data_IF_367575055163
#
_entry.id   IF_367575055163
#
_cell.length_a   1.000
_cell.length_b   1.000
_cell.length_c   1.000
_cell.angle_alpha   90.00
_cell.angle_beta   90.00
_cell.angle_gamma   90.00
#
_symmetry.space_group_name_H-M   'P 1'
#
loop_
_entity.id
_entity.type
_entity.pdbx_description
1 polymer ?
#
# COMPACT_ATOMS: atom_id res chain seq x y z
N UNK A 1 -52.00 -6.94 0.59
CA UNK A 1 -51.60 -6.15 -0.61
C UNK A 1 -50.60 -5.40 0.55
N UNK A 2 -49.53 -5.79 0.23
CA UNK A 2 -47.98 -5.07 1.25
C UNK A 2 -47.48 -4.69 0.65
N UNK A 3 -46.89 -3.12 0.46
CA UNK A 3 -45.96 -2.75 -0.72
C UNK A 3 -44.67 -2.57 -0.41
N UNK A 4 -44.11 -3.76 -1.12
CA UNK A 4 -42.55 -3.60 -0.81
C UNK A 4 -41.72 -2.31 -1.51
N UNK A 5 -40.92 -1.21 -0.72
CA UNK A 5 -40.40 -0.79 -1.13
C UNK A 5 -39.06 -1.33 -1.82
N UNK A 6 -38.41 -1.00 -3.11
CA UNK A 6 -37.15 -1.28 -3.24
C UNK A 6 -36.29 0.10 -2.90
N UNK A 7 -34.76 -0.38 -2.11
CA UNK A 7 -34.06 0.67 -1.89
C UNK A 7 -33.24 0.58 -3.00
N UNK A 8 -32.75 1.57 -3.93
CA UNK A 8 -32.09 1.22 -5.03
C UNK A 8 -30.45 1.04 -4.28
N UNK A 9 -29.49 -0.01 -5.08
CA UNK A 9 -27.97 -0.11 -4.51
C UNK A 9 -27.28 1.00 -4.47
N UNK A 10 -26.37 1.11 -3.71
CA UNK A 10 -24.72 1.87 -3.26
C UNK A 10 -23.99 1.31 -4.60
N UNK A 11 -23.21 1.63 -4.80
CA UNK A 11 -21.97 0.98 -5.71
C UNK A 11 -21.40 0.20 -4.56
N UNK A 12 -21.22 -1.24 -5.36
CA UNK A 12 -20.23 -2.01 -4.44
C UNK A 12 -19.07 -1.95 -4.90
N UNK A 13 -17.79 -1.74 -3.93
CA UNK A 13 -16.48 -1.48 -4.04
C UNK A 13 -15.89 -2.58 -4.34
N UNK A 14 -15.13 -2.98 -5.67
CA UNK A 14 -14.46 -4.70 -5.38
C UNK A 14 -13.01 -4.37 -5.59
N UNK A 15 -12.47 -4.92 -4.63
CA UNK A 15 -11.06 -5.43 -4.12
C UNK A 15 -9.87 -4.34 -5.27
N UNK A 16 -10.16 -4.83 -6.51
CA UNK A 16 -9.76 -4.47 -8.53
C UNK A 16 -9.74 -3.75 -8.64
N UNK A 17 -11.13 -2.42 -7.96
CA UNK A 17 -11.38 -1.43 -8.18
C UNK A 17 -10.26 -0.55 -6.75
N UNK A 18 -9.78 -0.89 -6.42
CA UNK A 18 -9.06 -0.13 -5.23
C UNK A 18 -7.85 0.39 -5.54
N UNK A 19 -6.99 -0.19 -6.26
CA UNK A 19 -5.99 0.03 -7.05
C UNK A 19 -6.39 0.90 -8.22
N UNK A 20 -7.64 0.47 -9.12
CA UNK A 20 -8.49 1.59 -10.12
C UNK A 20 -8.94 2.79 -9.59
N UNK A 21 -9.60 2.28 -8.43
CA UNK A 21 -10.00 4.00 -7.95
C UNK A 21 -9.67 5.29 -7.93
N UNK A 22 -8.20 5.48 -7.65
CA UNK A 22 -7.37 6.72 -8.08
C UNK A 22 -7.70 6.50 -9.63
N UNK A 23 -7.78 6.05 -10.43
CA UNK A 23 -8.61 5.63 -12.06
C UNK A 23 -9.66 6.13 -12.38
N UNK A 24 -10.83 5.48 -11.47
CA UNK A 24 -12.11 4.99 -12.17
C UNK A 24 -13.17 5.89 -12.04
N UNK A 25 -12.81 7.24 -12.07
CA UNK A 25 -14.22 8.16 -11.60
C UNK A 25 -14.82 7.98 -12.59
N UNK A 26 -16.02 6.81 -12.87
CA UNK A 26 -17.04 6.35 -13.52
C UNK A 26 -18.41 6.76 -12.08
N UNK A 27 -18.60 8.43 -11.58
CA UNK A 27 -19.63 8.53 -11.31
C UNK A 27 -19.86 10.15 -11.96
N UNK A 28 -21.19 10.31 -12.26
CA UNK A 28 -21.62 11.38 -12.65
C UNK A 28 -21.19 12.63 -11.63
N UNK A 29 -20.24 13.83 -11.97
CA UNK A 29 -19.49 14.49 -10.85
C UNK A 29 -20.90 15.37 -10.49
N UNK A 30 -21.00 15.20 -9.24
CA UNK A 30 -21.14 15.99 -8.03
C UNK A 30 -20.89 17.14 -8.22
N UNK A 31 -21.07 18.32 -8.01
CA UNK A 31 -21.18 19.83 -8.32
C UNK A 31 -20.01 20.24 -7.52
N UNK A 32 -18.74 19.22 -6.96
CA UNK A 32 -18.09 19.65 -6.08
C UNK A 32 -16.64 18.80 -6.13
N UNK A 33 -16.28 18.41 -7.69
CA UNK A 33 -15.38 17.36 -8.28
C UNK A 33 -14.88 18.77 -9.07
N UNK A 34 -15.04 20.25 -9.06
CA UNK A 34 -14.35 20.63 -10.09
C UNK A 34 -13.03 20.73 -9.86
N UNK A 35 -12.28 20.69 -9.21
CA UNK A 35 -10.81 20.65 -9.21
C UNK A 35 -9.99 19.69 -9.73
N UNK A 36 -10.71 18.02 -9.63
CA UNK A 36 -9.97 16.77 -9.72
C UNK A 36 -10.38 16.53 -10.75
N UNK A 37 -11.64 17.21 -11.74
CA UNK A 37 -11.60 17.07 -13.20
C UNK A 37 -10.98 17.93 -14.21
N UNK A 38 -10.23 19.27 -13.77
CA UNK A 38 -9.14 19.45 -14.33
C UNK A 38 -7.73 18.54 -14.65
N UNK A 39 -7.59 16.91 -14.23
CA UNK A 39 -6.70 16.67 -14.23
C UNK A 39 -7.20 15.74 -15.82
N UNK A 40 -8.00 15.35 -16.30
CA UNK A 40 -8.17 14.73 -16.94
C UNK A 40 -8.64 15.95 -18.39
N UNK A 41 -7.55 15.84 -19.11
CA UNK A 41 -6.98 16.64 -20.34
C UNK A 41 -8.34 16.31 -21.41
N UNK A 42 -7.78 14.75 -21.56
CA UNK A 42 -9.20 14.30 -22.59
C UNK A 42 -9.76 13.32 -22.66
N UNK A 43 -10.98 13.36 -22.70
CA UNK A 43 -11.72 12.25 -22.90
C UNK A 43 -12.98 12.17 -24.00
N UNK A 44 -13.03 10.78 -25.03
CA UNK A 44 -13.97 10.31 -25.85
C UNK A 44 -13.84 9.23 -25.52
N UNK A 45 -14.80 8.46 -25.54
CA UNK A 45 -15.44 7.08 -25.48
C UNK A 45 -15.37 6.75 -26.88
N UNK A 46 -15.42 7.89 -28.08
CA UNK A 46 -15.55 6.86 -29.37
C UNK A 46 -14.78 7.17 -30.40
N UNK A 47 -13.58 7.07 -29.90
CA UNK A 47 -12.02 8.05 -30.47
C UNK A 47 -11.89 6.31 -30.00
N UNK A 48 -10.77 5.76 -31.65
CA UNK A 48 -10.56 4.47 -31.87
C UNK A 48 -8.82 4.26 -31.54
N UNK A 49 -8.50 5.42 -30.92
CA UNK A 49 -7.36 5.07 -30.50
C UNK A 49 -6.95 5.37 -29.16
N UNK A 50 -7.42 6.68 -28.82
CA UNK A 50 -7.23 7.35 -27.29
C UNK A 50 -8.54 7.62 -26.52
N UNK A 51 -9.10 7.14 -25.45
CA UNK A 51 -10.45 7.18 -24.91
C UNK A 51 -10.07 8.53 -24.29
N UNK A 52 -8.74 8.33 -23.30
CA UNK A 52 -8.75 9.34 -22.17
C UNK A 52 -7.27 9.69 -21.87
N UNK A 53 -7.65 10.45 -21.86
CA UNK A 53 -5.84 10.96 -21.27
C UNK A 53 -5.95 11.92 -19.89
N UNK A 54 -5.17 11.74 -19.07
CA UNK A 54 -5.01 12.22 -17.75
C UNK A 54 -3.76 12.72 -16.75
N UNK A 55 -3.65 13.40 -16.23
CA UNK A 55 -2.33 13.66 -15.38
C UNK A 55 -2.40 13.06 -14.17
N UNK A 56 -1.82 12.52 -13.22
CA UNK A 56 -1.92 11.75 -12.16
C UNK A 56 -0.73 12.29 -11.12
N UNK A 57 -1.02 12.22 -10.00
CA UNK A 57 -0.17 12.79 -8.94
C UNK A 57 -0.74 12.78 -7.66
N UNK A 58 0.38 12.96 -6.52
CA UNK A 58 0.01 12.80 -4.93
C UNK A 58 1.25 14.25 -4.46
N UNK A 59 0.57 14.97 -3.35
CA UNK A 59 1.70 15.18 -2.52
C UNK A 59 0.89 14.77 -1.07
N UNK A 60 2.21 14.56 -0.47
CA UNK A 60 2.21 14.13 1.11
C UNK A 60 3.46 15.04 1.67
N UNK A 61 2.82 15.60 3.00
CA UNK A 61 3.68 15.88 3.99
C UNK A 61 3.83 15.90 5.25
N UNK A 62 4.63 15.18 5.78
CA UNK A 62 4.42 15.03 7.08
C UNK A 62 5.16 15.64 8.24
N UNK A 63 4.69 15.87 9.66
CA UNK A 63 5.02 16.83 10.34
C UNK A 63 5.59 15.20 11.26
N UNK A 64 6.96 15.56 11.96
CA UNK A 64 7.40 14.09 13.00
C UNK A 64 7.49 14.78 14.14
N UNK A 65 7.47 14.32 15.42
CA UNK A 65 8.47 14.05 16.55
C UNK A 65 8.60 12.91 17.53
N UNK A 66 9.38 12.55 17.82
CA UNK A 66 9.80 11.52 18.41
C UNK A 66 10.52 11.27 19.28
N UNK A 67 10.26 10.65 20.75
CA UNK A 67 10.74 10.99 21.77
C UNK A 67 11.18 9.78 22.51
N UNK A 68 12.37 9.35 22.95
CA UNK A 68 12.75 7.71 22.61
C UNK A 68 13.82 7.33 23.71
N UNK A 69 14.60 6.50 24.16
CA UNK A 69 15.33 6.21 25.14
C UNK A 69 16.99 6.15 24.34
N UNK A 70 16.76 6.35 22.56
CA UNK A 70 18.26 7.00 21.99
C UNK A 70 17.95 8.29 21.31
N UNK A 71 17.39 8.80 21.56
CA UNK A 71 17.29 10.23 21.35
C UNK A 71 15.93 11.02 20.96
N UNK A 72 15.75 12.07 20.84
CA UNK A 72 14.53 12.63 19.62
C UNK A 72 15.02 13.18 18.33
N UNK A 73 13.57 13.45 17.78
CA UNK A 73 13.52 13.72 16.24
C UNK A 73 12.59 14.43 15.99
N UNK A 74 12.49 15.68 15.34
CA UNK A 74 11.65 16.83 14.97
C UNK A 74 12.55 17.22 14.17
N UNK A 75 11.10 16.92 12.63
CA UNK A 75 11.20 17.18 11.18
C UNK A 75 9.85 17.51 10.79
N UNK A 76 10.28 17.92 9.92
CA UNK A 76 8.79 18.16 8.95
C UNK A 76 9.51 18.22 7.31
N UNK A 77 8.68 17.33 6.49
CA UNK A 77 8.96 17.11 5.18
C UNK A 77 8.04 16.18 4.22
N UNK A 78 8.21 16.36 3.07
CA UNK A 78 7.62 16.37 2.03
C UNK A 78 7.68 14.25 1.72
N UNK A 79 6.80 13.85 2.26
CA UNK A 79 7.24 12.56 2.58
C UNK A 79 6.78 11.88 1.05
N UNK A 80 6.02 12.69 0.10
CA UNK A 80 6.46 11.70 -1.15
C UNK A 80 5.44 13.29 -2.27
N UNK A 81 6.11 12.85 -3.35
CA UNK A 81 5.75 14.12 -4.43
C UNK A 81 5.97 13.12 -5.68
N UNK A 82 4.83 12.74 -6.46
CA UNK A 82 4.55 12.27 -7.25
C UNK A 82 4.07 12.81 -8.77
N UNK A 83 4.25 12.38 -9.96
CA UNK A 83 3.57 13.07 -10.95
C UNK A 83 3.99 12.07 -12.31
N UNK A 84 2.75 12.19 -12.70
CA UNK A 84 2.22 10.70 -13.88
C UNK A 84 1.43 11.26 -14.86
N UNK A 85 1.02 10.39 -15.91
CA UNK A 85 -0.11 10.47 -16.44
C UNK A 85 -0.76 8.78 -16.48
N UNK A 86 -2.17 9.08 -17.06
CA UNK A 86 -2.21 7.40 -17.54
C UNK A 86 -3.78 7.88 -18.69
N UNK A 87 -3.17 6.96 -19.15
CA UNK A 87 -3.71 7.07 -20.55
C UNK A 87 -4.81 5.66 -21.38
N UNK A 88 -5.95 5.68 -21.48
CA UNK A 88 -6.91 4.50 -21.91
C UNK A 88 -6.63 4.20 -23.54
N UNK A 89 -6.26 3.30 -23.85
CA UNK A 89 -6.13 3.31 -25.41
C UNK A 89 -7.11 2.02 -26.05
N UNK A 90 -7.46 2.19 -27.13
CA UNK A 90 -7.95 0.69 -28.22
C UNK A 90 -8.83 -0.01 -27.42
N UNK A 91 -9.79 0.59 -26.46
CA UNK A 91 -10.44 0.25 -26.12
C UNK A 91 -10.37 -0.80 -24.48
N UNK A 92 -9.17 -1.45 -24.28
CA UNK A 92 -8.85 -2.43 -24.05
C UNK A 92 -7.32 -2.36 -22.75
N UNK A 93 -6.85 -1.17 -23.32
CA UNK A 93 -5.49 -0.89 -22.80
C UNK A 93 -5.58 0.16 -21.87
N UNK A 94 -4.49 0.34 -20.85
CA UNK A 94 -4.23 1.14 -19.93
C UNK A 94 -2.62 1.13 -20.05
N UNK A 95 -2.23 2.37 -20.26
CA UNK A 95 -0.95 2.53 -19.99
C UNK A 95 -0.78 4.10 -19.42
N UNK A 96 -0.12 3.35 -18.08
CA UNK A 96 0.57 4.12 -16.93
C UNK A 96 1.99 4.66 -17.03
N UNK A 97 2.38 5.60 -16.84
CA UNK A 97 3.47 6.09 -16.29
C UNK A 97 3.83 7.22 -15.08
N UNK A 98 4.88 7.11 -14.17
CA UNK A 98 4.06 8.09 -12.70
C UNK A 98 6.03 7.52 -12.14
N UNK A 99 6.16 8.77 -11.81
CA UNK A 99 8.14 9.22 -11.40
C UNK A 99 7.65 9.70 -9.57
N UNK A 100 8.64 9.63 -9.00
CA UNK A 100 8.94 10.15 -7.84
C UNK A 100 9.50 11.28 -7.60
N UNK A 101 9.86 12.36 -7.28
CA UNK A 101 10.43 13.70 -6.69
C UNK A 101 10.59 13.90 -5.69
N UNK A 102 12.16 14.27 -5.40
CA UNK A 102 12.35 14.77 -3.80
C UNK A 102 12.12 16.23 -4.56
N UNK A 103 11.40 16.81 -2.75
CA UNK A 103 11.17 18.12 -2.55
C UNK A 103 11.94 18.67 -1.29
N UNK A 104 12.44 17.91 -0.51
CA UNK A 104 13.26 18.37 0.39
C UNK A 104 14.64 18.47 0.26
N UNK A 105 15.38 17.98 -1.17
CA UNK A 105 16.43 18.47 -1.45
C UNK A 105 16.29 18.32 -3.32
N UNK A 106 17.18 19.25 -3.96
CA UNK A 106 17.17 19.68 -5.00
C UNK A 106 17.62 18.96 -5.81
N UNK A 107 18.92 18.02 -5.29
CA UNK A 107 19.88 17.12 -6.22
C UNK A 107 19.88 15.79 -5.32
N UNK A 108 19.62 14.46 -5.90
CA UNK A 108 19.20 14.63 -7.40
C UNK A 108 17.33 14.62 -7.16
N UNK A 109 16.91 15.92 -7.80
CA UNK A 109 15.82 16.23 -7.54
C UNK A 109 14.56 15.04 -8.09
N UNK A 110 14.81 14.53 -9.59
CA UNK A 110 14.09 13.10 -9.81
C UNK A 110 14.56 11.52 -9.05
N UNK A 111 13.90 10.86 -7.99
CA UNK A 111 13.92 9.79 -7.58
C UNK A 111 13.72 8.80 -7.98
N UNK A 112 12.91 7.95 -8.30
CA UNK A 112 12.67 7.38 -9.38
C UNK A 112 11.62 7.13 -10.39
N UNK A 113 11.31 5.89 -11.34
CA UNK A 113 9.91 5.32 -11.82
C UNK A 113 9.28 5.33 -10.74
N UNK A 114 7.98 4.67 -10.73
CA UNK A 114 7.13 4.32 -9.73
C UNK A 114 6.38 3.39 -11.13
N UNK A 115 5.00 3.51 -10.77
CA UNK A 115 4.34 2.81 -11.88
C UNK A 115 4.20 3.12 -13.67
N UNK A 116 5.54 2.37 -14.13
CA UNK A 116 5.30 2.21 -15.88
C UNK A 116 4.81 1.09 -16.01
N UNK A 117 4.15 0.74 -16.57
CA UNK A 117 3.57 -0.29 -17.23
C UNK A 117 2.17 0.03 -17.91
N UNK A 118 1.94 -0.89 -18.78
CA UNK A 118 0.75 -1.57 -20.12
C UNK A 118 -0.12 -2.30 -19.32
N UNK A 119 -1.45 -2.20 -19.04
CA UNK A 119 -2.29 -3.05 -18.84
C UNK A 119 -3.64 -3.26 -20.10
N UNK A 120 -3.61 -4.84 -20.10
CA UNK A 120 -4.74 -5.33 -20.82
C UNK A 120 -6.07 -5.40 -19.83
N UNK A 121 -6.82 -5.40 -20.71
CA UNK A 121 -7.88 -5.42 -19.80
C UNK A 121 -8.95 -6.04 -20.97
N UNK A 122 -8.90 -7.58 -21.52
CA UNK A 122 -10.07 -7.08 -22.53
C UNK A 122 -11.59 -7.85 -21.77
N UNK A 123 -11.70 -7.96 -20.53
CA UNK A 123 -12.83 -8.04 -19.74
C UNK A 123 -12.90 -7.20 -18.36
N UNK A 124 -13.82 -7.10 -17.83
CA UNK A 124 -14.14 -6.82 -16.44
C UNK A 124 -13.71 -8.15 -15.55
N UNK A 125 -13.38 -8.80 -15.70
CA UNK A 125 -12.87 -10.06 -14.82
C UNK A 125 -11.65 -10.63 -14.75
N UNK A 126 -11.03 -9.94 -16.22
CA UNK A 126 -9.24 -10.63 -16.51
C UNK A 126 -8.68 -9.21 -16.76
N UNK A 127 -7.43 -9.34 -15.97
CA UNK A 127 -6.79 -8.15 -16.58
C UNK A 127 -4.95 -8.76 -16.33
N UNK A 128 -4.49 -8.36 -17.28
CA UNK A 128 -2.65 -8.55 -17.44
C UNK A 128 -1.70 -7.56 -17.45
N UNK A 129 -1.24 -6.93 -16.36
CA UNK A 129 -0.32 -5.89 -16.31
C UNK A 129 1.42 -6.19 -16.82
N UNK A 130 2.08 -5.87 -17.50
CA UNK A 130 3.36 -5.51 -17.83
C UNK A 130 4.33 -4.51 -17.56
N UNK A 131 5.14 -4.65 -16.58
CA UNK A 131 5.63 -3.22 -16.87
C UNK A 131 6.39 -3.12 -14.88
N UNK A 132 7.19 -2.00 -14.74
CA UNK A 132 6.96 -1.65 -13.54
C UNK A 132 6.29 -1.06 -12.63
N UNK A 133 6.09 -1.67 -11.56
CA UNK A 133 4.60 -2.06 -10.77
C UNK A 133 4.94 -2.32 -9.47
N UNK A 134 3.79 -1.94 -8.59
CA UNK A 134 3.65 -2.61 -7.31
C UNK A 134 3.21 -3.96 -7.05
N UNK A 135 4.49 -4.74 -6.32
CA UNK A 135 4.15 -6.08 -6.38
C UNK A 135 3.68 -6.01 -4.79
N UNK A 136 2.37 -5.88 -4.57
CA UNK A 136 2.07 -5.81 -3.76
C UNK A 136 1.26 -7.24 -2.84
N UNK A 137 1.57 -7.32 -1.49
CA UNK A 137 1.15 -8.77 -0.96
C UNK A 137 1.45 -8.09 0.60
N UNK A 138 0.47 -9.15 1.81
CA UNK A 138 0.39 -8.32 2.88
C UNK A 138 -0.69 -7.43 2.87
N UNK A 139 -1.64 -6.84 4.07
CA UNK A 139 -2.67 -6.24 4.56
C UNK A 139 -1.86 -4.61 3.71
N UNK A 140 -1.01 -4.27 4.18
CA UNK A 140 -0.63 -2.77 3.90
C UNK A 140 0.15 -3.13 2.56
N UNK A 141 0.95 -3.80 2.60
CA UNK A 141 1.19 -3.90 1.42
C UNK A 141 0.63 -3.85 -0.13
N UNK A 142 -0.78 -4.20 -0.10
CA UNK A 142 -1.83 -3.88 -1.18
C UNK A 142 -2.28 -2.82 -0.87
N UNK A 143 -2.42 -2.12 -0.44
CA UNK A 143 -3.08 -0.58 0.20
C UNK A 143 -2.40 0.17 -0.37
N UNK A 144 -2.81 1.24 -1.24
CA UNK A 144 -2.50 2.19 -1.73
C UNK A 144 -2.08 3.59 -0.87
N UNK A 145 -1.03 4.03 -0.98
CA UNK A 145 -0.46 4.95 0.07
C UNK A 145 -1.22 6.18 0.24
N UNK A 146 -2.88 6.19 -0.96
CA UNK A 146 -3.43 7.41 -0.48
C UNK A 146 -4.88 7.24 0.17
N UNK A 147 -4.74 5.62 0.46
CA UNK A 147 -5.80 4.89 1.07
C UNK A 147 -5.18 4.45 2.50
N UNK A 148 -4.31 4.48 2.74
CA UNK A 148 -3.95 4.02 4.09
C UNK A 148 -4.61 5.11 5.06
N UNK A 149 -5.43 4.39 6.67
CA UNK A 149 -6.25 4.87 7.31
C UNK A 149 -4.98 4.93 8.82
N UNK A 150 -3.70 4.48 8.55
CA UNK A 150 -2.91 5.12 9.42
C UNK A 150 -1.72 5.76 8.53
N UNK A 151 -0.81 6.77 9.55
CA UNK A 151 -0.10 7.76 9.12
C UNK A 151 1.08 7.37 7.81
N UNK A 152 1.68 5.66 8.28
CA UNK A 152 2.58 4.86 7.88
C UNK A 152 1.99 3.41 8.02
N UNK A 153 2.38 2.50 6.77
CA UNK A 153 2.21 1.32 6.78
C UNK A 153 2.55 0.60 8.06
N UNK A 154 2.33 -0.54 8.34
CA UNK A 154 2.52 -1.29 9.22
C UNK A 154 3.85 -1.84 9.65
N UNK A 155 4.70 -2.04 10.26
CA UNK A 155 6.21 -2.26 10.77
C UNK A 155 5.97 -3.96 10.03
N UNK A 156 5.19 -4.86 10.22
CA UNK A 156 5.11 -6.48 9.67
C UNK A 156 5.11 -5.97 8.25
N UNK A 157 4.32 -5.46 7.35
CA UNK A 157 4.03 -5.06 5.92
C UNK A 157 5.80 -4.85 5.32
N UNK A 158 6.55 -3.63 6.33
CA UNK A 158 7.54 -2.98 6.02
C UNK A 158 8.89 -3.83 5.93
N UNK A 159 8.71 -4.93 7.25
CA UNK A 159 9.48 -5.76 6.93
C UNK A 159 9.45 -7.16 6.29
N UNK A 160 8.52 -7.45 5.73
CA UNK A 160 8.38 -8.78 4.77
C UNK A 160 8.04 -8.20 3.66
N UNK A 161 7.69 -6.76 3.76
CA UNK A 161 7.67 -6.62 1.95
C UNK A 161 9.07 -5.80 1.72
N UNK A 162 9.18 -5.90 0.15
CA UNK A 162 10.21 -5.71 -0.60
C UNK A 162 10.87 -4.36 -0.01
N UNK A 163 12.24 -4.59 -0.28
CA UNK A 163 12.93 -3.03 -0.66
C UNK A 163 12.28 -2.09 -1.29
N UNK A 164 12.12 -2.68 -2.57
CA UNK A 164 11.55 -1.28 -3.32
C UNK A 164 10.23 -1.97 -3.50
N UNK A 165 9.07 -0.91 -3.85
CA UNK A 165 7.81 -1.16 -4.16
C UNK A 165 7.02 -1.59 -5.31
N UNK A 166 7.76 -0.63 -6.24
CA UNK A 166 7.81 -0.91 -7.70
C UNK A 166 8.87 -1.83 -8.35
N UNK A 167 8.46 -2.80 -8.82
CA UNK A 167 9.58 -4.08 -9.62
C UNK A 167 8.62 -4.38 -10.84
N UNK A 168 10.29 -4.31 -11.82
CA UNK A 168 9.38 -4.75 -13.49
C UNK A 168 8.94 -6.38 -13.20
N UNK A 169 7.98 -6.57 -13.73
CA UNK A 169 7.13 -7.83 -13.85
C UNK A 169 6.19 -7.90 -14.45
N UNK A 170 5.36 -9.15 -14.40
CA UNK A 170 3.63 -9.40 -15.04
C UNK A 170 2.63 -9.87 -13.75
N UNK A 171 2.46 -9.04 -14.11
CA UNK A 171 0.74 -9.68 -13.16
C UNK A 171 -0.20 -9.93 -13.81
N UNK A 172 -1.09 -10.93 -13.41
CA UNK A 172 -2.27 -11.24 -13.83
C UNK A 172 -3.26 -11.49 -12.62
N UNK A 173 -4.93 -10.85 -13.02
CA UNK A 173 -5.74 -10.78 -11.89
C UNK A 173 -7.28 -11.28 -12.87
N UNK A 174 -7.64 -12.21 -12.06
CA UNK A 174 -8.56 -12.96 -12.47
C UNK A 174 -9.89 -12.66 -11.49
N UNK A 175 -11.04 -12.04 -11.97
CA UNK A 175 -12.60 -12.12 -10.68
C UNK A 175 -13.27 -13.40 -11.08
N UNK A 176 -13.87 -13.75 -10.66
CA UNK A 176 -14.79 -15.00 -10.65
C UNK A 176 -15.82 -15.09 -9.31
N UNK A 177 -16.80 -14.52 -9.74
CA UNK A 177 -17.93 -14.59 -8.64
C UNK A 177 -17.29 -13.72 -7.66
N UNK A 178 -17.38 -14.08 -6.02
CA UNK A 178 -16.67 -13.65 -4.71
C UNK A 178 -15.42 -14.20 -4.93
N UNK A 179 -14.53 -14.77 -5.50
CA UNK A 179 -13.35 -15.19 -6.13
C UNK A 179 -12.62 -14.11 -6.66
N UNK A 180 -11.41 -13.78 -5.90
CA UNK A 180 -10.41 -13.00 -6.27
C UNK A 180 -8.64 -13.69 -6.27
N UNK A 181 -8.17 -13.40 -7.56
CA UNK A 181 -6.77 -14.67 -8.19
C UNK A 181 -5.96 -13.34 -8.15
N UNK A 182 -4.30 -13.66 -8.23
CA UNK A 182 -3.31 -12.86 -8.60
C UNK A 182 -2.54 -13.56 -8.66
N UNK A 183 -1.42 -13.28 -9.81
CA UNK A 183 -0.59 -14.53 -9.96
C UNK A 183 0.83 -13.46 -10.52
N UNK A 184 1.85 -13.40 -10.39
CA UNK A 184 2.86 -12.67 -11.26
C UNK A 184 3.89 -13.26 -10.93
N UNK A 185 5.16 -12.83 -11.82
CA UNK A 185 6.55 -12.99 -12.17
C UNK A 185 7.26 -11.35 -11.81
N UNK A 186 8.43 -11.02 -11.00
CA UNK A 186 8.78 -10.27 -11.11
C UNK A 186 10.37 -10.60 -10.57
N UNK A 187 10.77 -9.55 -11.39
CA UNK A 187 12.60 -9.36 -11.13
C UNK A 187 12.70 -9.15 -9.53
N UNK A 188 13.96 -10.04 -9.68
CA UNK A 188 15.14 -9.61 -7.89
C UNK A 188 16.08 -8.72 -8.49
N UNK A 189 16.41 -8.70 -9.64
CA UNK A 189 17.58 -8.07 -10.16
C UNK A 189 17.80 -6.88 -9.48
N UNK A 190 18.93 -5.80 -10.10
CA UNK A 190 19.11 -4.30 -9.44
C UNK A 190 18.32 -3.50 -9.81
N UNK A 191 18.05 -2.86 -8.59
CA UNK A 191 17.02 -1.85 -8.48
C UNK A 191 17.53 -0.44 -8.64
N UNK A 192 16.98 0.34 -10.28
CA UNK A 192 17.78 1.07 -10.26
C UNK A 192 16.36 2.47 -10.53
N UNK A 193 17.40 3.80 -10.20
CA UNK A 193 15.81 4.90 -10.43
C UNK A 193 15.10 4.47 -11.23
N UNK A 194 15.36 4.07 -12.59
CA UNK A 194 14.92 3.91 -14.07
C UNK A 194 13.75 2.73 -13.95
N UNK A 195 14.04 1.90 -14.56
CA UNK A 195 13.24 0.26 -14.74
C UNK A 195 13.97 -0.77 -13.57
N UNK A 196 14.88 -0.61 -13.66
CA UNK A 196 15.78 -1.97 -12.91
C UNK A 196 16.31 -2.50 -14.14
N UNK A 197 17.06 -3.90 -13.54
CA UNK A 197 17.51 -4.91 -14.35
C UNK A 197 16.82 -6.00 -14.25
N UNK A 198 16.87 -7.38 -15.15
CA UNK A 198 16.34 -8.71 -15.12
C UNK A 198 17.69 -9.40 -14.66
N UNK A 199 19.12 -9.29 -14.40
CA UNK A 199 19.61 -9.80 -13.55
C UNK A 199 19.70 -10.44 -12.31
N UNK A 200 20.11 -11.36 -12.32
CA UNK A 200 19.81 -12.27 -10.64
C UNK A 200 18.32 -13.29 -10.80
N UNK A 201 17.93 -13.08 -9.75
CA UNK A 201 16.75 -14.34 -9.52
C UNK A 201 15.80 -13.59 -9.93
N UNK A 202 14.59 -14.25 -9.89
CA UNK A 202 13.06 -13.96 -9.94
C UNK A 202 12.31 -14.32 -8.74
N UNK A 203 11.51 -13.37 -8.39
CA UNK A 203 9.90 -14.08 -7.39
C UNK A 203 8.77 -13.85 -7.99
N UNK A 204 7.84 -15.02 -7.88
CA UNK A 204 6.59 -15.53 -7.70
C UNK A 204 5.99 -15.12 -6.73
N UNK A 205 4.41 -14.20 -7.07
CA UNK A 205 3.43 -13.52 -6.34
C UNK A 205 2.32 -14.69 -6.36
N UNK A 206 1.52 -14.82 -5.74
CA UNK A 206 0.47 -15.69 -5.71
C UNK A 206 -0.69 -15.00 -4.80
N UNK A 207 -2.03 -14.81 -5.17
CA UNK A 207 -2.90 -14.31 -3.66
C UNK A 207 -4.04 -15.28 -4.32
N UNK A 208 -4.79 -15.58 -3.36
CA UNK A 208 -6.27 -15.87 -3.49
C UNK A 208 -7.38 -15.11 -2.56
N UNK A 209 -7.98 -14.67 -3.14
CA UNK A 209 -9.17 -13.77 -2.00
C UNK A 209 -10.51 -14.31 -2.33
N UNK A 210 -11.20 -13.77 -0.98
CA UNK A 210 -12.80 -14.13 -0.83
C UNK A 210 -13.75 -13.00 -0.37
N UNK A 211 -14.66 -12.70 -1.35
CA UNK A 211 -15.09 -11.32 -1.14
C UNK A 211 -16.84 -12.03 -0.53
N UNK A 212 -16.45 -11.56 0.99
CA UNK A 212 -17.97 -12.17 1.57
C UNK A 212 -18.97 -10.63 1.46
N UNK A 213 -18.53 -9.55 1.14
CA UNK A 213 -19.54 -8.12 1.46
C UNK A 213 -20.46 -8.07 0.76
N UNK A 214 -21.02 -9.01 -0.32
CA UNK A 214 -22.78 -8.95 -0.36
C UNK A 214 -23.22 -10.05 -0.04
N UNK A 215 -22.70 -11.13 0.62
CA UNK A 215 -23.18 -12.28 1.34
C UNK A 215 -23.17 -12.02 2.99
N UNK A 216 -22.42 -10.94 3.46
CA UNK A 216 -22.93 -10.17 4.48
C UNK A 216 -23.45 -8.91 4.77
N UNK A 217 -23.94 -8.73 3.33
CA UNK A 217 -23.99 -7.00 3.20
C UNK A 217 -23.68 -5.52 3.90
N UNK A 218 -22.12 -5.91 3.85
CA UNK A 218 -21.32 -5.07 4.24
C UNK A 218 -20.66 -4.17 3.11
N UNK A 219 -20.01 -2.72 3.59
CA UNK A 219 -19.45 -2.60 2.39
C UNK A 219 -18.06 -3.10 2.31
N UNK A 220 -17.28 -3.73 2.78
CA UNK A 220 -16.32 -4.26 2.81
C UNK A 220 -16.02 -5.87 3.70
N UNK A 221 -15.82 -6.88 3.21
CA UNK A 221 -15.11 -8.20 4.16
C UNK A 221 -14.57 -9.42 2.96
N UNK A 222 -13.50 -8.97 3.02
CA UNK A 222 -12.57 -9.95 2.16
C UNK A 222 -11.24 -10.37 2.79
N UNK A 223 -11.49 -11.63 2.59
CA UNK A 223 -10.16 -12.17 3.35
C UNK A 223 -9.10 -13.20 2.01
N UNK A 224 -8.02 -12.71 2.22
CA UNK A 224 -7.09 -12.70 1.45
C UNK A 224 -5.83 -13.74 2.09
N UNK A 225 -5.43 -14.68 1.35
CA UNK A 225 -4.07 -15.33 1.45
C UNK A 225 -3.27 -15.12 0.25
N UNK A 226 -2.13 -14.25 0.56
CA UNK A 226 -0.96 -13.60 -0.30
C UNK A 226 0.47 -15.09 -0.12
N UNK A 227 0.95 -15.51 -0.98
CA UNK A 227 2.28 -16.18 -0.77
C UNK A 227 3.40 -15.84 -1.90
N UNK A 228 4.08 -15.40 -1.73
CA UNK A 228 5.96 -15.15 -2.57
C UNK A 228 6.73 -16.25 -2.27
N UNK A 229 7.15 -16.65 -3.47
CA UNK A 229 8.61 -17.48 -3.47
C UNK A 229 9.56 -16.52 -4.14
N UNK A 230 11.11 -16.96 -3.43
CA UNK A 230 11.78 -16.02 -4.27
C UNK A 230 13.22 -17.19 -3.58
N UNK A 231 13.79 -16.89 -5.26
CA UNK A 231 14.92 -17.71 -5.13
C UNK A 231 16.26 -17.18 -4.49
N UNK A 232 16.97 -17.77 -3.72
CA UNK A 232 17.80 -16.71 -2.47
C UNK A 232 18.88 -16.11 -3.54
N UNK A 233 19.63 -15.05 -3.62
CA UNK A 233 20.23 -14.39 -4.63
C UNK A 233 20.71 -13.14 -4.11
N UNK A 234 21.78 -13.01 -3.04
CA UNK A 234 23.01 -12.14 -2.69
C UNK A 234 22.66 -10.64 -3.43
N UNK A 235 22.64 -10.95 -4.86
CA UNK A 235 22.54 -10.36 -5.92
C UNK A 235 21.04 -9.24 -5.91
N UNK A 236 20.62 -10.03 -5.66
CA UNK A 236 19.03 -9.52 -5.45
C UNK A 236 18.78 -8.05 -4.53
N UNK A 237 18.56 -7.07 -5.06
CA UNK A 237 18.40 -5.77 -4.47
C UNK A 237 16.68 -4.77 -4.95
N UNK A 238 15.79 -5.15 -5.29
CA UNK A 238 14.43 -5.15 -5.19
C UNK A 238 14.05 -5.56 -3.90
N UNK A 239 14.17 -6.98 -3.30
CA UNK A 239 13.77 -7.35 -2.45
C UNK A 239 14.39 -7.47 -0.98
N UNK A 240 13.58 -7.71 0.15
CA UNK A 240 14.47 -8.60 1.12
C UNK A 240 14.56 -9.71 0.78
N UNK A 241 15.48 -10.36 1.59
CA UNK A 241 16.37 -11.96 1.94
C UNK A 241 15.09 -12.82 2.58
N UNK A 242 13.83 -12.75 2.19
CA UNK A 242 13.01 -13.71 2.35
C UNK A 242 12.82 -14.86 1.39
N UNK A 243 12.94 -15.97 1.06
CA UNK A 243 12.77 -17.46 0.66
C UNK A 243 11.50 -17.81 0.24
N UNK A 244 10.74 -17.50 1.62
CA UNK A 244 8.77 -17.81 1.43
C UNK A 244 8.55 -16.81 2.50
N UNK A 245 7.24 -16.18 1.82
CA UNK A 245 6.57 -14.82 2.47
C UNK A 245 4.86 -16.03 2.54
N UNK A 246 4.48 -15.61 3.77
CA UNK A 246 2.99 -15.97 3.39
C UNK A 246 2.36 -15.08 4.55
N UNK A 247 1.08 -14.75 3.96
CA UNK A 247 0.41 -13.67 4.96
C UNK A 247 -1.50 -14.28 4.46
N UNK A 248 -2.34 -14.02 5.78
CA UNK A 248 -3.47 -14.49 5.74
C UNK A 248 -3.87 -12.48 6.22
N UNK A 249 -4.30 -11.94 5.40
CA UNK A 249 -5.30 -11.19 5.95
C UNK A 249 -6.78 -10.77 5.59
N UNK A 250 -7.71 -9.58 6.20
CA UNK A 250 -9.09 -9.74 6.18
C UNK A 250 -9.06 -8.15 6.81
N UNK A 251 -10.39 -7.56 5.73
CA UNK A 251 -10.64 -6.60 5.75
C UNK A 251 -12.13 -6.62 5.93
N UNK A 252 -12.76 -5.86 6.94
CA UNK A 252 -13.98 -5.59 7.00
C UNK A 252 -14.23 -4.50 7.60
N UNK A 253 -15.76 -3.65 6.42
CA UNK A 253 -15.80 -2.39 6.80
C UNK A 253 -17.30 -2.26 6.82
N UNK A 254 -18.32 -1.90 8.13
CA UNK A 254 -19.70 -1.84 7.90
C UNK A 254 -19.92 -0.63 7.69
N UNK A 255 -19.17 0.20 7.55
CA UNK A 255 -19.04 2.08 7.29
C UNK A 255 -19.21 2.96 8.11
N UNK A 256 -19.22 2.35 9.72
CA UNK A 256 -19.28 2.91 10.85
C UNK A 256 -18.12 2.01 11.75
N UNK A 257 -18.29 1.24 11.13
CA UNK A 257 -17.29 0.02 12.35
C UNK A 257 -16.50 -0.56 11.20
N UNK A 258 -15.35 -0.99 11.43
CA UNK A 258 -14.36 -1.58 10.25
C UNK A 258 -12.90 -2.29 11.13
N UNK A 259 -12.69 -3.24 10.49
CA UNK A 259 -11.26 -3.77 11.01
C UNK A 259 -10.73 -4.57 10.03
N UNK A 260 -9.29 -4.32 10.55
CA UNK A 260 -8.12 -4.83 9.60
C UNK A 260 -7.04 -5.76 10.31
N UNK A 261 -6.97 -6.70 9.92
CA UNK A 261 -5.92 -8.20 10.43
C UNK A 261 -4.92 -8.23 9.22
N UNK A 262 -3.38 -8.73 10.19
CA UNK A 262 -2.73 -9.69 8.85
C UNK A 262 -2.19 -10.76 10.06
N UNK A 263 -1.86 -11.43 9.38
CA UNK A 263 -1.41 -12.69 10.15
C UNK A 263 -0.05 -13.10 9.08
N UNK A 264 0.75 -13.23 9.42
CA UNK A 264 1.95 -12.89 8.68
C UNK A 264 3.40 -14.13 8.93
N UNK A 265 3.87 -14.27 8.32
CA UNK A 265 5.36 -14.98 8.55
C UNK A 265 6.45 -15.33 7.27
N UNK A 266 7.62 -15.40 7.84
CA UNK A 266 8.41 -15.69 6.70
C UNK A 266 9.45 -16.72 6.73
N UNK A 267 9.91 -17.63 5.86
CA UNK A 267 11.40 -18.05 5.80
C UNK A 267 12.50 -16.84 5.43
N UNK A 268 13.89 -16.38 6.29
CA UNK A 268 14.48 -15.78 6.18
C UNK A 268 15.72 -17.01 5.27
N UNK A 269 16.63 -15.86 4.42
CA UNK A 269 17.93 -16.35 3.57
C UNK A 269 19.10 -15.67 3.65
N UNK A 270 20.00 -15.56 3.71
CA UNK A 270 20.95 -15.14 3.53
C UNK A 270 21.63 -13.96 4.85
N UNK A 271 21.38 -14.60 6.34
CA UNK A 271 21.78 -14.31 7.04
C UNK A 271 20.04 -13.36 7.68
N UNK A 272 18.93 -13.41 6.90
CA UNK A 272 18.03 -12.67 7.36
C UNK A 272 17.09 -13.85 8.23
N UNK A 273 16.84 -13.44 9.20
CA UNK A 273 15.61 -14.06 10.52
C UNK A 273 14.53 -14.81 9.76
N UNK A 274 14.15 -15.68 10.37
CA UNK A 274 12.23 -16.08 9.94
C UNK A 274 11.91 -14.87 10.81
N UNK A 275 10.63 -14.74 10.50
CA UNK A 275 9.85 -13.38 10.88
C UNK A 275 8.48 -14.23 11.03
N UNK A 276 7.77 -13.71 12.12
CA UNK A 276 6.30 -14.14 12.13
C UNK A 276 5.84 -12.20 12.94
N UNK A 277 4.30 -12.63 12.49
CA UNK A 277 4.06 -11.00 13.15
C UNK A 277 2.40 -11.27 13.41
N UNK A 278 1.83 -10.59 13.54
CA UNK A 278 0.27 -9.65 13.71
C UNK A 278 -0.25 -8.66 13.70
N UNK A 279 -0.68 -8.34 12.48
CA UNK A 279 -1.57 -6.62 13.53
C UNK A 279 -3.00 -6.78 13.30
N UNK A 280 -3.65 -5.95 14.18
CA UNK A 280 -4.72 -6.20 14.53
C UNK A 280 -5.15 -4.55 14.33
N UNK A 281 -6.09 -4.08 13.84
CA UNK A 281 -6.27 -2.46 13.30
C UNK A 281 -7.99 -2.09 12.98
N UNK A 282 -8.78 -2.06 14.19
CA UNK A 282 -10.27 -1.65 14.13
C UNK A 282 -10.06 -0.24 14.17
N UNK A 283 -11.15 0.57 13.70
CA UNK A 283 -11.65 1.76 13.20
C UNK A 283 -12.94 1.95 13.48
N UNK A 284 -13.06 3.58 13.71
CA UNK A 284 -14.51 3.80 14.30
C UNK A 284 -14.79 5.03 13.53
N UNK A 285 -16.06 5.11 11.89
CA UNK A 285 -16.05 6.74 11.65
C UNK A 285 -17.04 7.04 12.45
N UNK A 286 -16.96 8.40 12.83
CA UNK A 286 -18.26 9.20 13.38
C UNK A 286 -18.78 9.40 12.49
N UNK A 287 -18.45 10.08 11.48
CA UNK A 287 -19.34 10.75 10.21
C UNK A 287 -18.41 10.45 8.97
N UNK A 288 -18.46 10.98 7.51
CA UNK A 288 -18.16 10.63 6.53
C UNK A 288 -16.23 11.38 6.20
N UNK A 289 -16.76 12.27 6.92
CA UNK A 289 -15.18 13.14 7.72
C UNK A 289 -14.32 12.64 8.66
N UNK A 290 -14.86 12.18 9.61
CA UNK A 290 -13.81 11.91 10.78
C UNK A 290 -13.73 10.45 10.85
N UNK A 291 -12.77 10.20 11.09
CA UNK A 291 -12.39 8.07 11.52
C UNK A 291 -11.24 8.07 12.58
N UNK A 292 -11.65 7.58 13.77
CA UNK A 292 -10.84 6.88 14.67
C UNK A 292 -10.38 5.99 14.35
N UNK A 293 -8.47 5.47 14.26
CA UNK A 293 -8.08 4.07 14.01
C UNK A 293 -7.34 3.85 15.46
N UNK A 294 -7.30 2.70 15.42
CA UNK A 294 -6.03 2.07 16.43
C UNK A 294 -5.36 0.72 15.57
N UNK A 295 -4.36 0.64 15.78
CA UNK A 295 -3.21 -0.66 15.41
C UNK A 295 -2.59 -0.71 16.70
N UNK A 296 -2.25 -2.16 16.89
CA UNK A 296 -1.33 -3.34 17.55
C UNK A 296 -0.66 -3.87 16.32
N UNK A 297 0.49 -4.05 16.21
CA UNK A 297 1.43 -4.82 15.47
C UNK A 297 2.37 -5.04 16.28
N UNK A 298 2.42 -6.52 15.95
CA UNK A 298 3.43 -7.44 16.99
C UNK A 298 4.50 -8.20 16.06
N UNK A 299 5.90 -8.65 15.79
CA UNK A 299 6.94 -8.94 15.26
C UNK A 299 7.66 -9.99 15.86
N UNK A 300 8.02 -11.14 15.60
CA UNK A 300 8.86 -11.62 16.40
C UNK A 300 10.11 -12.85 15.28
N UNK A 301 11.19 -12.05 15.48
CA UNK A 301 11.92 -12.42 14.66
C UNK A 301 12.88 -14.24 15.38
N UNK A 302 12.99 -15.49 14.69
CA UNK A 302 13.63 -16.12 15.24
C UNK A 302 15.26 -16.00 16.02
N UNK A 303 16.05 -15.27 14.82
CA UNK A 303 17.45 -15.40 16.09
C UNK A 303 17.14 -14.00 15.88
N UNK A 304 19.00 -13.40 16.70
CA UNK A 304 19.00 -12.23 16.80
C UNK A 304 18.57 -11.15 16.30
N UNK A 305 19.12 -10.91 14.92
CA UNK A 305 18.67 -9.43 14.50
C UNK A 305 18.05 -10.15 13.31
N UNK A 306 16.93 -9.79 12.81
CA UNK A 306 15.77 -9.25 11.84
C UNK A 306 14.72 -8.70 11.72
N UNK A 307 14.44 -8.13 12.77
CA UNK A 307 13.81 -6.93 12.15
C UNK A 307 14.34 -5.39 12.07
N UNK A 308 13.76 -4.74 11.60
CA UNK A 308 14.41 -2.84 12.06
C UNK A 308 12.93 -2.28 11.82
N UNK A 309 13.35 -1.22 12.92
CA UNK A 309 12.24 0.14 13.20
C UNK A 309 11.77 0.65 11.82
N UNK A 310 10.43 0.87 12.18
CA UNK A 310 9.66 2.33 10.90
C UNK A 310 10.53 3.04 10.50
N UNK A 311 9.84 3.52 9.43
CA UNK A 311 11.44 4.88 8.43
C UNK A 311 11.76 5.78 9.33
N UNK A 312 10.68 6.31 10.92
CA UNK A 312 10.99 7.51 11.21
C UNK A 312 12.14 7.30 12.59
N UNK A 313 11.29 5.96 13.33
CA UNK A 313 12.50 5.08 14.50
C UNK A 313 13.64 5.05 13.71
N UNK A 314 13.98 4.38 12.45
CA UNK A 314 15.08 3.86 11.88
C UNK A 314 16.01 5.23 12.17
N UNK A 315 15.50 6.35 11.73
CA UNK A 315 16.59 7.57 11.67
C UNK A 315 16.96 7.83 12.82
N UNK A 316 16.30 7.33 14.33
CA UNK A 316 17.26 7.38 15.57
C UNK A 316 18.12 5.97 15.47
N UNK A 317 17.65 4.96 15.21
CA UNK A 317 17.83 3.36 15.79
C UNK A 317 17.80 2.80 14.40
N UNK A 318 19.02 3.05 13.37
CA UNK A 318 19.33 2.15 12.26
C UNK A 318 19.57 0.68 12.35
N UNK A 319 19.73 -0.23 13.83
CA UNK A 319 20.03 -1.28 14.04
C UNK A 319 18.74 -2.33 13.79
N UNK A 320 19.28 -3.39 14.41
CA UNK A 320 18.15 -4.40 14.15
C UNK A 320 17.50 -5.03 15.56
N UNK A 321 16.97 -5.60 15.54
CA UNK A 321 16.25 -6.19 16.42
C UNK A 321 15.53 -8.09 16.34
N UNK A 322 15.27 -8.36 17.31
CA UNK A 322 13.95 -9.63 17.44
C UNK A 322 13.17 -9.36 17.89
N UNK A 323 12.45 -8.60 18.54
CA UNK A 323 10.91 -8.67 19.19
C UNK A 323 10.60 -7.40 18.92
N UNK A 324 9.53 -7.23 18.08
CA UNK A 324 8.53 -5.21 17.86
C UNK A 324 7.21 -5.69 18.42
N UNK A 325 7.07 -4.63 18.98
CA UNK A 325 5.91 -3.99 19.50
C UNK A 325 5.44 -2.85 19.02
N UNK A 326 4.25 -2.49 18.61
CA UNK A 326 3.69 -0.50 18.55
C UNK A 326 2.28 -1.44 18.63
N UNK A 327 1.68 0.31 19.51
CA UNK A 327 0.57 0.56 20.14
C UNK A 327 0.27 1.84 18.77
N UNK A 328 -0.11 2.14 18.40
CA UNK A 328 -0.90 3.23 17.57
C UNK A 328 -2.28 3.78 17.85
N UNK A 329 -2.41 4.78 17.54
CA UNK A 329 -4.13 5.81 17.43
C UNK A 329 -3.95 6.82 16.70
N UNK A 330 -4.85 7.23 15.41
CA UNK A 330 -4.46 8.25 15.00
C UNK A 330 -5.78 8.51 14.10
N UNK A 331 -6.10 10.00 14.01
CA UNK A 331 -7.49 10.63 13.55
C UNK A 331 -7.24 10.76 11.99
N UNK A 332 -8.21 10.27 11.38
CA UNK A 332 -8.33 11.06 9.85
C UNK A 332 -9.38 12.15 9.74
N UNK A 333 -9.25 12.75 9.32
CA UNK A 333 -10.23 14.27 8.43
C UNK A 333 -9.95 14.08 7.23
N UNK A 334 -11.36 13.48 6.70
CA UNK A 334 -11.35 13.32 5.32
C UNK A 334 -12.55 14.26 4.56
N UNK A 335 -11.29 15.59 4.13
CA UNK A 335 -12.23 16.66 3.36
C UNK A 335 -12.41 16.34 2.18
N UNK A 336 -12.02 15.90 1.35
CA UNK A 336 -12.45 14.90 -0.30
C UNK A 336 -12.09 13.87 -0.09
N UNK A 337 -12.93 12.63 0.59
CA UNK A 337 -12.25 11.15 0.44
C UNK A 337 -10.73 11.45 0.65
N UNK A 338 -10.28 10.26 0.07
CA UNK A 338 -9.01 9.99 0.31
C UNK A 338 -8.19 10.72 -0.21
N UNK A 339 -9.15 11.17 -1.60
CA UNK A 339 -7.91 12.88 -2.45
C UNK A 339 -7.31 13.79 -1.80
N UNK A 340 -8.28 14.15 -0.47
CA UNK A 340 -8.00 15.47 0.26
C UNK A 340 -8.21 14.73 1.77
N UNK A 341 -7.17 14.74 2.58
CA UNK A 341 -7.44 14.71 3.60
C UNK A 341 -6.10 14.90 5.05
N UNK A 342 -6.33 14.88 6.20
CA UNK A 342 -5.22 15.20 7.30
C UNK A 342 -5.20 14.25 8.11
N UNK A 343 -4.37 13.57 7.97
CA UNK A 343 -4.19 12.32 9.27
C UNK A 343 -3.29 12.85 10.45
N UNK A 344 -3.73 12.23 11.69
CA UNK A 344 -2.77 12.61 12.89
C UNK A 344 -2.44 11.21 13.62
N UNK A 345 -1.21 10.88 14.04
CA UNK A 345 -1.58 9.35 14.97
C UNK A 345 -0.17 9.79 16.15
N UNK A 346 -0.44 8.91 17.61
CA UNK A 346 0.07 9.01 18.19
C UNK A 346 0.32 7.41 18.19
N UNK A 347 2.07 6.85 18.35
CA UNK A 347 2.45 5.86 18.62
C UNK A 347 3.21 5.65 19.50
N UNK A 348 3.23 4.58 20.13
CA UNK A 348 4.25 3.92 21.40
C UNK A 348 5.01 2.84 20.34
N UNK A 349 6.40 2.57 20.62
CA UNK A 349 7.36 1.43 19.86
C UNK A 349 8.16 1.09 20.86
N UNK A 350 8.48 -0.07 20.56
CA UNK A 350 9.30 -1.23 21.01
C UNK A 350 10.42 -2.23 20.49
N UNK A 351 11.40 -2.01 20.67
CA UNK A 351 11.97 -2.85 19.84
C UNK A 351 12.48 -3.36 20.90
N UNK A 352 13.70 -4.80 21.19
CA UNK A 352 14.27 -5.45 21.86
C UNK A 352 15.06 -6.01 21.10
N UNK A 353 16.38 -5.85 21.31
CA UNK A 353 17.48 -6.40 20.99
C UNK A 353 18.61 -7.44 22.03
N UNK A 354 17.99 -9.04 21.77
CA UNK A 354 18.62 -10.11 22.57
C UNK A 354 20.28 -10.02 22.32
N UNK A 355 20.88 -9.52 21.44
CA UNK A 355 22.48 -9.06 20.82
C UNK A 355 23.13 -8.43 21.64
N UNK A 356 22.46 -7.75 21.89
CA UNK A 356 22.95 -6.09 22.83
C UNK A 356 23.81 -5.57 21.82
N UNK A 357 23.85 -5.48 20.57
CA UNK A 357 24.72 -5.27 19.10
C UNK A 357 24.56 -3.78 18.49
N UNK A 358 22.97 -3.46 19.43
CA UNK A 358 22.64 -1.75 18.33
C UNK A 358 21.42 -2.23 18.38
N UNK A 359 20.55 -1.83 18.26
CA UNK A 359 18.79 -2.02 17.68
C UNK A 359 17.69 -1.65 18.72
N UNK A 360 18.46 -1.57 20.28
CA UNK A 360 17.32 -1.63 20.55
C UNK A 360 15.96 0.31 20.66
N UNK A 361 15.30 -0.27 20.92
CA UNK A 361 14.45 0.95 20.82
C UNK A 361 13.37 1.61 21.87
N UNK A 362 12.61 2.09 22.59
CA UNK A 362 11.83 2.41 23.50
C UNK A 362 11.01 3.70 23.34
N UNK A 363 10.06 4.41 22.55
CA UNK A 363 9.51 5.48 22.41
C UNK A 363 8.41 6.04 22.06
N UNK A 364 8.08 7.23 22.54
CA UNK A 364 6.93 8.06 21.80
C UNK A 364 6.93 8.50 20.04
N UNK A 365 6.06 8.18 19.18
CA UNK A 365 5.96 9.39 18.05
C UNK A 365 4.80 10.10 17.92
N UNK A 366 4.70 11.19 17.68
CA UNK A 366 3.59 11.73 17.10
C UNK A 366 3.99 11.90 15.44
N UNK A 367 3.13 11.93 14.74
CA UNK A 367 3.02 12.08 13.43
C UNK A 367 2.19 12.52 12.72
N UNK A 368 2.01 13.87 12.09
CA UNK A 368 0.90 14.37 11.59
C UNK A 368 1.08 14.36 9.53
N UNK A 369 0.05 14.93 8.97
CA UNK A 369 0.64 15.28 8.20
C UNK A 369 -0.84 15.28 6.68
N UNK A 370 -0.78 15.89 5.94
CA UNK A 370 -1.48 16.29 4.83
C UNK A 370 -1.06 15.24 3.54
N UNK A 371 -2.39 14.83 2.79
CA UNK A 371 -2.25 13.64 1.88
C UNK A 371 -3.40 14.91 0.61
N UNK A 372 -3.00 14.30 -0.25
CA UNK A 372 -3.47 15.10 -1.45
C UNK A 372 -3.30 14.54 -2.62
N UNK A 373 -4.39 13.93 -3.59
CA UNK A 373 -3.84 12.87 -5.01
C UNK A 373 -5.41 13.39 -6.44
N UNK A 374 -4.46 13.06 -6.81
CA UNK A 374 -5.06 13.28 -8.12
C UNK A 374 -5.01 12.53 -9.15
#
# INVERSE_FOLDING_TARGET
MIVIAMFGGGPSFTFAEDLESSLAIDTAPSGDDGLWNHSVLFQDHQASVIQRFAITGRYHYDLISLDSDVGDLRDEQVRRFRLGFVTNLLDHFTFKSEADFDLNEADPFYQSLTDTYLQWKPTKRFKIRAGKQAAGFTLDGTTSANELITMERNNLSNNLWFHQVFIPGVLVEVTQGAWRYRAGIFSGGEATPEFGTFEGSSFGLFNIGYDFSEKWGVREAMLNLDYVYQDPDAQNSFTNPHEHVGSLNFRYDTGRWGFRSDLSASNGSTGQSDLRGIVIMPFYSFNDHLQWVWRYTEITGHDENGIRLNRYERALEPGLGDHYQEFYTGLNWYLHGHKLKWQSGLQFVELSDRAKDGGAYCGWGLTSGFRISW
#
